data_IF_054748705769
#
_entry.id   IF_054748705769
#
_cell.length_a   1.000
_cell.length_b   1.000
_cell.length_c   1.000
_cell.angle_alpha   90.00
_cell.angle_beta   90.00
_cell.angle_gamma   90.00
#
_symmetry.space_group_name_H-M   'P 1'
#
loop_
_entity.id
_entity.type
_entity.pdbx_description
1 polymer ?
#
# COMPACT_ATOMS: atom_id res chain seq x y z
N UNK A 1 -59.50 -1.63 3.25
CA UNK A 1 -59.38 -1.70 4.93
C UNK A 1 -58.41 -2.68 4.98
N UNK A 2 -57.72 -2.47 6.04
CA UNK A 2 -57.45 -3.78 6.96
C UNK A 2 -57.74 -4.38 7.87
N UNK A 3 -58.49 -6.27 7.43
CA UNK A 3 -59.61 -7.01 8.25
C UNK A 3 -59.26 -6.74 9.49
N UNK A 4 -57.93 -6.67 10.03
CA UNK A 4 -57.24 -6.50 12.04
C UNK A 4 -57.92 -5.29 12.09
N UNK A 5 -58.68 -4.21 11.78
CA UNK A 5 -59.68 -3.09 12.47
C UNK A 5 -61.00 -2.68 11.82
N UNK A 6 -62.16 -2.34 12.48
CA UNK A 6 -63.26 -2.11 12.10
C UNK A 6 -63.53 -0.92 10.97
N UNK A 7 -64.00 -1.24 10.04
CA UNK A 7 -64.11 -0.03 8.89
C UNK A 7 -64.53 1.24 9.39
N UNK A 8 -63.56 2.30 9.10
CA UNK A 8 -63.52 3.82 9.27
C UNK A 8 -62.99 3.95 10.34
N UNK A 9 -62.34 3.29 10.81
CA UNK A 9 -61.85 3.15 12.73
C UNK A 9 -60.66 5.00 12.40
N UNK A 10 -61.04 5.39 13.33
CA UNK A 10 -60.05 7.12 13.59
C UNK A 10 -58.93 6.30 14.88
N UNK A 11 -59.00 5.32 15.44
CA UNK A 11 -57.76 4.97 16.57
C UNK A 11 -56.76 5.29 16.12
N UNK A 12 -55.24 5.90 16.20
CA UNK A 12 -54.58 6.02 16.22
C UNK A 12 -53.36 4.55 16.15
N UNK A 13 -53.38 3.11 16.50
CA UNK A 13 -53.51 2.08 16.17
C UNK A 13 -54.17 1.79 14.48
N UNK A 14 -55.07 1.99 14.36
CA UNK A 14 -55.66 1.44 13.11
C UNK A 14 -55.01 2.56 11.83
N UNK A 15 -54.31 3.90 12.25
CA UNK A 15 -53.95 4.59 11.35
C UNK A 15 -52.55 4.43 11.61
N UNK A 16 -51.58 3.33 12.07
CA UNK A 16 -50.36 3.16 12.22
C UNK A 16 -49.23 3.56 12.89
N UNK A 17 -49.93 3.91 14.27
CA UNK A 17 -49.13 4.67 15.13
C UNK A 17 -48.79 3.30 15.99
N UNK A 18 -46.91 3.39 16.47
CA UNK A 18 -46.60 2.40 16.54
C UNK A 18 -45.98 2.79 17.77
N UNK A 19 -46.68 1.94 19.11
CA UNK A 19 -46.38 2.34 20.59
C UNK A 19 -44.87 1.50 21.05
N UNK A 20 -44.88 0.65 20.55
CA UNK A 20 -43.77 -0.48 21.16
C UNK A 20 -42.66 -0.56 20.15
N UNK A 21 -41.67 -0.39 20.99
CA UNK A 21 -40.13 -0.45 20.52
C UNK A 21 -39.55 -1.99 19.85
N UNK A 22 -38.71 -1.77 19.07
CA UNK A 22 -37.94 -3.44 18.39
C UNK A 22 -37.44 -4.08 19.47
N UNK A 23 -37.28 -3.63 20.50
CA UNK A 23 -36.03 -4.48 22.07
C UNK A 23 -37.65 -5.14 22.75
N UNK A 24 -38.56 -4.02 22.80
CA UNK A 24 -39.55 -4.45 23.76
C UNK A 24 -40.63 -5.66 22.66
N UNK A 25 -40.32 -6.27 21.67
CA UNK A 25 -41.22 -6.77 20.36
C UNK A 25 -42.35 -5.61 20.16
N UNK A 26 -42.73 -6.14 18.77
CA UNK A 26 -43.66 -5.81 18.16
C UNK A 26 -45.01 -6.46 18.08
N UNK A 27 -46.19 -5.63 18.04
CA UNK A 27 -47.29 -6.65 17.69
C UNK A 27 -47.42 -6.76 16.05
N UNK A 28 -48.23 -8.05 15.64
CA UNK A 28 -48.23 -7.97 14.23
C UNK A 28 -48.69 -6.76 13.76
N UNK A 29 -49.78 -5.86 13.62
CA UNK A 29 -50.16 -4.93 13.35
C UNK A 29 -49.31 -3.76 13.24
N UNK A 30 -48.69 -3.66 14.18
CA UNK A 30 -46.81 -2.66 14.06
C UNK A 30 -45.85 -2.91 13.12
N UNK A 31 -45.82 -4.67 13.15
CA UNK A 31 -44.89 -4.78 12.46
C UNK A 31 -45.08 -4.78 10.65
N UNK A 32 -46.65 -4.86 10.46
CA UNK A 32 -47.23 -4.53 9.19
C UNK A 32 -47.01 -2.94 8.76
N UNK A 33 -47.40 -1.99 9.66
CA UNK A 33 -47.20 -0.78 9.46
C UNK A 33 -45.93 -0.24 9.36
N UNK A 34 -44.86 -0.94 10.39
CA UNK A 34 -43.44 -0.99 10.01
C UNK A 34 -42.98 -0.82 8.92
N UNK A 35 -43.34 -2.29 8.15
CA UNK A 35 -42.88 -2.70 6.52
C UNK A 35 -43.55 -1.67 5.78
N UNK A 36 -44.48 -1.82 6.06
CA UNK A 36 -45.74 -0.79 4.98
C UNK A 36 -45.37 0.62 5.07
N UNK A 37 -44.48 0.77 6.00
CA UNK A 37 -43.70 2.21 5.86
C UNK A 37 -42.03 2.07 5.82
N UNK A 38 -41.91 0.91 4.97
CA UNK A 38 -40.49 0.80 4.86
C UNK A 38 -39.16 0.71 5.75
N UNK A 39 -39.38 1.08 7.20
CA UNK A 39 -38.72 1.45 8.27
C UNK A 39 -37.60 0.28 8.46
N UNK A 40 -37.92 -0.76 7.67
CA UNK A 40 -36.99 -2.51 8.55
C UNK A 40 -36.09 -2.19 7.15
N UNK A 41 -36.26 -2.14 6.07
CA UNK A 41 -35.15 -1.96 4.82
C UNK A 41 -34.31 -0.95 4.85
N UNK A 42 -34.96 0.23 5.43
CA UNK A 42 -33.83 1.37 4.58
C UNK A 42 -32.61 1.20 5.91
N UNK A 43 -32.57 0.17 7.02
CA UNK A 43 -31.15 0.81 7.54
C UNK A 43 -29.91 -0.33 7.06
N UNK A 44 -29.91 -1.24 6.83
CA UNK A 44 -29.37 -2.56 6.58
C UNK A 44 -28.47 -1.88 4.99
N UNK A 45 -28.91 -1.41 4.34
CA UNK A 45 -27.95 -1.00 2.78
C UNK A 45 -28.13 0.10 2.81
N UNK A 46 -27.62 1.18 3.86
CA UNK A 46 -27.06 2.37 3.71
C UNK A 46 -26.37 2.80 3.26
N UNK A 47 -26.52 3.53 1.99
CA UNK A 47 -25.40 4.33 1.06
C UNK A 47 -24.83 4.95 2.00
N UNK A 48 -23.33 4.65 1.69
CA UNK A 48 -22.72 5.74 2.85
C UNK A 48 -20.81 5.35 2.00
N UNK A 49 -20.74 6.64 1.42
CA UNK A 49 -19.05 6.78 0.69
C UNK A 49 -18.51 8.13 1.34
N UNK A 50 -17.58 7.44 0.55
CA UNK A 50 -16.30 8.23 0.46
C UNK A 50 -16.18 8.60 -0.91
N UNK A 51 -15.50 9.77 -1.19
CA UNK A 51 -14.88 10.12 -3.06
C UNK A 51 -13.81 8.65 -3.49
N UNK A 52 -13.87 8.44 -4.60
CA UNK A 52 -13.76 7.36 -5.62
C UNK A 52 -11.53 7.42 -5.73
N UNK A 53 -11.34 8.36 -5.36
CA UNK A 53 -9.98 9.27 -5.30
C UNK A 53 -8.85 8.14 -3.88
N UNK A 54 -10.17 8.17 -2.80
CA UNK A 54 -9.78 7.93 -1.90
C UNK A 54 -8.80 6.45 -1.46
N UNK A 55 -7.34 6.75 -1.13
CA UNK A 55 -6.90 5.71 -1.23
C UNK A 55 -7.15 4.28 0.21
N UNK A 56 -6.93 3.54 0.01
CA UNK A 56 -7.36 2.05 1.26
C UNK A 56 -6.44 1.47 0.77
N UNK A 57 -6.21 0.45 2.01
CA UNK A 57 -5.12 -0.46 2.13
C UNK A 57 -5.89 -1.41 2.32
N UNK A 58 -5.93 -3.06 1.37
CA UNK A 58 -6.78 -3.70 1.35
C UNK A 58 -6.13 -5.31 1.25
N UNK A 59 -6.44 -6.13 1.88
CA UNK A 59 -5.25 -7.81 1.92
C UNK A 59 -6.43 -8.40 0.80
N UNK A 60 -5.99 -8.70 -0.30
CA UNK A 60 -6.58 -9.62 -1.39
C UNK A 60 -5.58 -10.13 -2.42
N UNK A 61 -5.84 -11.75 -2.17
CA UNK A 61 -5.35 -12.64 -2.84
C UNK A 61 -4.08 -12.91 -2.11
N UNK A 62 -3.77 -13.04 -1.04
CA UNK A 62 -2.77 -12.96 -0.20
C UNK A 62 -1.73 -12.28 -0.24
N UNK A 63 -2.18 -10.95 -0.83
CA UNK A 63 -0.98 -9.44 -0.86
C UNK A 63 -1.62 -8.52 -0.31
N UNK A 64 -1.04 -7.61 0.27
CA UNK A 64 -1.05 -6.33 0.14
C UNK A 64 -1.49 -5.43 -1.06
N UNK A 65 -2.11 -4.86 -0.78
CA UNK A 65 -2.39 -3.49 -1.74
C UNK A 65 -2.72 -2.22 -1.50
N UNK A 66 -2.72 -0.76 -1.93
CA UNK A 66 -2.94 0.06 -1.73
C UNK A 66 -3.07 0.43 -3.05
N UNK A 67 -4.85 0.57 -2.87
CA UNK A 67 -5.66 1.11 -4.60
C UNK A 67 -5.89 2.39 -4.34
N UNK A 68 -6.95 3.36 -4.91
CA UNK A 68 -7.86 4.15 -4.61
C UNK A 68 -8.98 3.06 -5.02
N UNK A 69 -10.58 3.27 -3.91
CA UNK A 69 -11.44 2.52 -3.89
C UNK A 69 -12.34 2.52 -4.62
N UNK A 70 -12.50 3.84 -5.50
CA UNK A 70 -13.01 4.14 -6.86
C UNK A 70 -12.41 3.14 -8.12
N UNK A 71 -11.59 3.03 -8.14
CA UNK A 71 -10.52 2.12 -9.18
C UNK A 71 -10.51 0.69 -9.18
N UNK A 72 -10.48 0.52 -7.86
CA UNK A 72 -10.66 -0.76 -7.31
C UNK A 72 -12.32 -1.73 -7.67
N UNK A 73 -13.27 -0.59 -7.19
CA UNK A 73 -14.51 -1.21 -7.23
C UNK A 73 -15.22 -0.82 -8.91
N UNK A 74 -14.47 -0.39 -9.37
CA UNK A 74 -14.87 -0.35 -11.00
C UNK A 74 -14.23 -1.64 -11.31
N UNK A 75 -13.00 -2.01 -11.32
CA UNK A 75 -11.94 -2.66 -11.87
C UNK A 75 -12.98 -4.32 -11.52
N UNK A 76 -13.73 -4.13 -9.88
CA UNK A 76 -14.39 -5.55 -9.43
C UNK A 76 -15.55 -5.73 -10.22
N UNK A 77 -16.57 -5.02 -10.39
CA UNK A 77 -17.97 -4.50 -10.98
C UNK A 77 -17.78 -4.76 -12.30
N UNK A 78 -16.09 -4.73 -13.29
CA UNK A 78 -16.12 -5.22 -14.68
C UNK A 78 -15.80 -6.14 -15.45
N UNK A 79 -15.34 -7.47 -14.26
CA UNK A 79 -15.31 -8.56 -14.32
C UNK A 79 -16.07 -9.16 -13.86
N UNK A 80 -17.24 -9.07 -13.23
CA UNK A 80 -18.55 -10.03 -13.23
C UNK A 80 -19.89 -8.89 -12.98
N UNK A 81 -20.08 -8.23 -14.56
CA UNK A 81 -21.23 -7.61 -14.72
C UNK A 81 -22.60 -8.06 -13.95
N UNK A 82 -23.05 -9.49 -15.12
CA UNK A 82 -23.79 -10.47 -14.42
C UNK A 82 -24.83 -10.71 -12.90
N UNK A 83 -23.43 -10.59 -12.11
CA UNK A 83 -23.55 -10.13 -10.78
C UNK A 83 -24.21 -8.95 -9.65
N UNK A 84 -24.22 -8.12 -10.59
CA UNK A 84 -24.49 -6.66 -10.52
C UNK A 84 -26.13 -6.54 -9.56
N UNK A 85 -26.19 -5.95 -8.44
CA UNK A 85 -27.69 -5.91 -8.18
C UNK A 85 -27.54 -4.66 -8.32
N UNK A 86 -28.80 -4.10 -8.87
CA UNK A 86 -28.69 -2.34 -9.54
C UNK A 86 -29.88 -2.33 -8.58
N UNK A 87 -30.25 -1.15 -8.08
CA UNK A 87 -31.00 -0.63 -7.38
C UNK A 87 -31.57 0.81 -7.72
N UNK A 88 -32.25 0.87 -8.92
CA UNK A 88 -32.30 2.01 -9.81
C UNK A 88 -33.31 3.63 -8.60
N UNK A 89 -33.80 3.16 -7.52
CA UNK A 89 -34.47 4.17 -6.72
C UNK A 89 -33.25 4.54 -6.09
N UNK A 90 -32.31 3.95 -6.33
CA UNK A 90 -31.26 4.34 -5.09
C UNK A 90 -30.14 5.16 -5.91
N UNK A 91 -29.98 5.19 -7.17
CA UNK A 91 -28.88 5.02 -8.02
C UNK A 91 -27.64 4.22 -7.74
N UNK A 92 -27.73 3.06 -7.34
CA UNK A 92 -26.49 2.51 -6.41
C UNK A 92 -26.57 0.74 -7.13
N UNK A 93 -25.32 0.76 -7.60
CA UNK A 93 -24.88 -1.15 -7.76
C UNK A 93 -24.52 -1.59 -6.48
N UNK A 94 -24.83 -2.53 -6.18
CA UNK A 94 -24.00 -3.58 -5.64
C UNK A 94 -23.47 -4.91 -6.07
N UNK A 95 -22.22 -5.47 -5.47
CA UNK A 95 -21.44 -6.43 -5.62
C UNK A 95 -21.44 -7.07 -4.19
N UNK A 96 -21.93 -8.40 -4.34
CA UNK A 96 -21.37 -9.16 -3.55
C UNK A 96 -19.83 -9.76 -3.47
N UNK A 97 -19.30 -10.02 -2.42
CA UNK A 97 -17.68 -10.76 -3.00
C UNK A 97 -17.74 -12.17 -2.98
N UNK A 98 -17.43 -13.24 -3.47
CA UNK A 98 -16.99 -14.62 -3.17
C UNK A 98 -15.89 -14.71 -2.74
N UNK A 99 -14.91 -13.86 -2.82
CA UNK A 99 -13.42 -14.26 -2.73
C UNK A 99 -13.17 -13.22 -0.99
N UNK A 100 -12.36 -13.82 -0.27
CA UNK A 100 -11.75 -13.01 1.12
C UNK A 100 -11.02 -11.73 0.65
N UNK A 101 -11.60 -10.60 0.92
CA UNK A 101 -10.87 -9.60 0.95
C UNK A 101 -10.88 -8.49 2.28
N UNK A 102 -9.55 -8.12 2.94
CA UNK A 102 -9.30 -7.81 4.08
C UNK A 102 -9.57 -6.14 4.31
N UNK A 103 -9.56 -5.83 4.98
CA UNK A 103 -9.65 -4.33 5.36
C UNK A 103 -9.53 -4.15 6.84
N UNK A 104 -8.64 -2.88 6.96
CA UNK A 104 -8.51 -2.43 8.67
C UNK A 104 -9.58 -1.68 8.83
N UNK A 105 -9.89 -2.38 9.60
CA UNK A 105 -11.72 -1.61 10.50
C UNK A 105 -11.35 -1.48 12.07
N UNK A 106 -12.41 -1.00 12.61
CA UNK A 106 -12.55 -0.25 13.85
C UNK A 106 -13.56 -0.73 14.33
N UNK A 107 -13.94 -1.49 16.29
CA UNK A 107 -14.74 -1.39 16.41
C UNK A 107 -15.64 -0.43 17.37
N UNK A 108 -16.44 -0.27 18.43
CA UNK A 108 -17.41 0.62 18.72
C UNK A 108 -16.08 1.11 19.88
N UNK A 109 -15.19 0.18 20.66
CA UNK A 109 -14.76 0.44 21.56
C UNK A 109 -13.23 0.70 20.93
N UNK A 110 -12.93 1.40 19.72
CA UNK A 110 -12.01 1.50 19.43
C UNK A 110 -10.56 0.20 19.17
N UNK A 111 -10.74 -1.00 19.27
CA UNK A 111 -9.86 -2.04 18.59
C UNK A 111 -9.81 -2.11 17.23
N UNK A 112 -8.63 -2.36 16.67
CA UNK A 112 -8.40 -2.18 14.98
C UNK A 112 -8.42 -3.71 15.08
N UNK A 113 -8.93 -4.36 13.48
CA UNK A 113 -8.97 -5.50 12.85
C UNK A 113 -8.72 -5.56 11.71
N UNK A 114 -8.46 -6.96 11.30
CA UNK A 114 -8.59 -6.81 9.99
C UNK A 114 -9.74 -7.65 9.96
N UNK A 115 -10.78 -6.85 9.11
CA UNK A 115 -12.39 -7.44 8.95
C UNK A 115 -12.29 -7.80 7.16
N UNK A 116 -13.19 -8.86 6.86
CA UNK A 116 -13.97 -9.16 5.53
C UNK A 116 -14.47 -7.66 5.15
N UNK A 117 -14.55 -7.82 3.91
CA UNK A 117 -15.00 -7.11 2.94
C UNK A 117 -16.09 -8.06 2.12
N UNK A 118 -17.68 -7.37 2.43
CA UNK A 118 -18.37 -9.24 2.11
C UNK A 118 -19.38 -8.09 0.86
N UNK A 119 -18.88 -7.20 0.72
CA UNK A 119 -20.30 -6.47 -0.50
C UNK A 119 -18.79 -4.89 -0.82
N UNK A 120 -19.35 -4.61 -1.95
CA UNK A 120 -18.88 -3.55 -2.55
C UNK A 120 -19.73 -2.72 -2.96
N UNK A 121 -20.52 -1.49 -3.14
CA UNK A 121 -21.19 -0.35 -3.84
C UNK A 121 -20.61 0.65 -4.20
N UNK A 122 -21.26 1.12 -5.70
CA UNK A 122 -20.70 2.53 -5.94
C UNK A 122 -22.69 3.21 -6.22
N UNK A 123 -22.37 4.39 -6.22
CA UNK A 123 -23.48 5.37 -6.22
C UNK A 123 -23.65 6.98 -6.27
N UNK A 124 -24.76 7.79 -6.73
CA UNK A 124 -24.48 8.90 -7.15
C UNK A 124 -23.43 9.07 -5.40
N UNK A 125 -22.67 10.46 -5.25
CA UNK A 125 -22.23 10.98 -4.17
C UNK A 125 -23.03 11.81 -3.78
N UNK A 126 -24.21 12.57 -4.32
CA UNK A 126 -25.00 13.45 -3.86
C UNK A 126 -24.77 14.80 -4.13
N UNK A 127 -25.32 15.57 -3.22
CA UNK A 127 -25.20 17.21 -3.85
C UNK A 127 -23.82 17.59 -2.89
N UNK A 128 -23.87 17.23 -1.88
CA UNK A 128 -22.56 17.75 -1.09
C UNK A 128 -21.72 16.86 -0.76
N UNK A 129 -20.66 17.58 -0.43
CA UNK A 129 -19.33 16.81 -0.20
C UNK A 129 -18.50 17.64 1.14
N UNK A 130 -18.40 16.73 1.88
CA UNK A 130 -17.53 17.27 2.89
C UNK A 130 -16.04 16.62 3.32
N UNK A 131 -15.18 17.83 3.25
CA UNK A 131 -13.58 17.48 3.86
C UNK A 131 -13.36 17.35 5.44
N UNK A 132 -13.63 16.07 5.83
CA UNK A 132 -13.05 16.32 7.25
C UNK A 132 -11.77 16.15 7.50
N UNK A 133 -11.12 17.21 8.51
CA UNK A 133 -9.90 17.12 8.98
C UNK A 133 -9.41 17.04 10.38
N UNK A 134 -8.52 15.94 10.96
CA UNK A 134 -8.21 16.25 11.93
C UNK A 134 -7.09 16.83 12.34
N UNK A 135 -7.06 17.33 13.51
CA UNK A 135 -5.45 17.87 14.15
C UNK A 135 -4.86 17.24 14.31
N UNK A 136 -4.86 15.43 13.97
CA UNK A 136 -3.24 14.66 13.57
C UNK A 136 -2.98 15.45 12.27
N UNK A 137 -3.80 15.29 11.25
CA UNK A 137 -3.44 15.86 10.26
C UNK A 137 -4.34 14.94 8.82
N UNK A 138 -5.26 13.76 9.25
CA UNK A 138 -5.26 12.82 8.24
C UNK A 138 -6.34 14.10 7.35
N UNK A 139 -7.35 13.39 6.49
CA UNK A 139 -7.94 14.20 6.19
C UNK A 139 -8.80 12.98 4.80
N UNK A 140 -10.47 13.33 4.76
CA UNK A 140 -11.26 12.33 3.87
C UNK A 140 -12.09 13.33 3.56
N UNK A 141 -12.55 13.28 2.11
CA UNK A 141 -13.78 13.21 1.56
C UNK A 141 -14.80 12.41 1.72
N UNK A 142 -16.41 12.98 2.11
CA UNK A 142 -17.40 12.03 2.59
C UNK A 142 -18.43 12.80 1.66
N UNK A 143 -19.66 12.01 1.66
CA UNK A 143 -20.98 12.35 1.24
C UNK A 143 -21.17 12.55 2.27
N UNK A 144 -22.42 13.27 2.76
CA UNK A 144 -23.63 13.74 3.02
C UNK A 144 -24.08 13.11 4.08
N UNK A 145 -24.59 11.75 2.94
CA UNK A 145 -25.25 10.61 3.73
C UNK A 145 -24.29 9.54 4.13
N UNK A 146 -22.55 10.05 3.93
CA UNK A 146 -21.67 8.89 4.79
C UNK A 146 -22.12 9.30 6.72
N UNK A 147 -21.80 8.55 7.26
CA UNK A 147 -21.68 8.14 8.91
C UNK A 147 -20.23 8.24 8.97
N UNK A 148 -19.54 9.03 10.43
CA UNK A 148 -18.44 9.19 10.82
C UNK A 148 -18.31 8.16 12.34
N UNK A 149 -17.72 7.85 12.43
CA UNK A 149 -17.42 7.35 14.01
C UNK A 149 -16.91 8.63 15.13
N UNK A 150 -17.97 8.86 15.91
CA UNK A 150 -17.64 10.16 16.91
C UNK A 150 -17.54 9.59 18.17
N UNK A 151 -16.41 9.28 19.03
CA UNK A 151 -16.52 9.16 20.54
C UNK A 151 -17.44 9.85 21.61
N UNK A 152 -18.38 8.97 21.96
CA UNK A 152 -19.70 9.51 23.11
C UNK A 152 -19.08 9.40 24.41
N UNK A 153 -18.89 10.51 24.71
CA UNK A 153 -17.56 10.30 26.35
C UNK A 153 -18.83 9.78 27.49
N UNK A 154 -20.02 9.88 27.11
CA UNK A 154 -21.20 9.51 28.43
C UNK A 154 -21.08 7.86 28.59
N UNK A 155 -20.80 7.00 27.01
CA UNK A 155 -20.99 5.50 26.70
C UNK A 155 -19.54 5.08 26.50
N UNK A 156 -18.63 5.66 26.75
CA UNK A 156 -17.36 5.88 26.28
C UNK A 156 -16.85 4.46 25.35
N UNK A 157 -17.73 5.05 23.97
CA UNK A 157 -17.75 4.07 22.68
C UNK A 157 -17.55 5.35 21.73
N UNK A 158 -17.45 4.37 20.30
CA UNK A 158 -17.49 5.75 19.34
C UNK A 158 -18.92 5.01 18.49
N UNK A 159 -20.02 6.10 18.20
CA UNK A 159 -21.36 6.04 17.89
C UNK A 159 -21.52 6.50 16.26
N UNK A 160 -21.84 6.32 15.56
CA UNK A 160 -22.16 6.51 14.30
C UNK A 160 -23.12 7.67 14.20
N UNK A 161 -22.10 9.05 13.76
CA UNK A 161 -22.41 10.53 13.65
C UNK A 161 -23.42 10.61 12.00
N UNK A 162 -24.39 11.09 11.71
CA UNK A 162 -24.10 11.77 10.10
C UNK A 162 -23.03 12.44 10.05
N UNK A 163 -22.83 12.45 8.86
CA UNK A 163 -21.53 13.85 8.71
C UNK A 163 -22.05 15.29 8.97
N UNK A 164 -23.25 15.87 8.54
CA UNK A 164 -23.55 17.09 8.70
C UNK A 164 -23.47 17.27 10.42
N UNK A 165 -24.29 16.09 11.03
CA UNK A 165 -23.45 16.58 12.72
C UNK A 165 -22.50 16.76 13.24
N UNK A 166 -21.41 16.28 12.59
CA UNK A 166 -19.81 16.31 12.87
C UNK A 166 -19.57 17.98 13.32
N UNK A 167 -18.78 17.81 14.45
CA UNK A 167 -18.44 19.43 14.87
C UNK A 167 -17.43 19.72 14.80
N UNK A 168 -16.47 20.71 15.15
CA UNK A 168 -15.33 20.75 15.75
C UNK A 168 -15.19 20.76 16.80
N UNK A 169 -13.98 20.05 17.41
CA UNK A 169 -13.70 19.36 18.36
C UNK A 169 -14.46 17.68 18.88
N UNK A 170 -14.73 17.28 18.00
CA UNK A 170 -15.26 16.02 18.01
C UNK A 170 -14.29 15.04 18.24
N UNK A 171 -13.73 14.26 18.34
CA UNK A 171 -13.01 13.20 18.61
C UNK A 171 -13.12 12.16 17.60
N UNK A 172 -12.44 11.48 16.99
CA UNK A 172 -12.82 10.17 15.94
C UNK A 172 -11.31 9.57 16.32
N UNK A 173 -11.65 7.99 15.81
CA UNK A 173 -10.88 7.30 15.81
C UNK A 173 -9.60 7.48 15.12
N UNK A 174 -8.54 7.49 15.22
CA UNK A 174 -7.48 6.83 14.38
C UNK A 174 -6.00 5.69 14.38
N UNK A 175 -5.96 4.75 13.56
CA UNK A 175 -5.37 3.60 13.60
C UNK A 175 -3.85 4.22 14.79
N UNK A 176 -3.76 3.83 16.14
CA UNK A 176 -2.68 3.66 16.79
C UNK A 176 -1.82 3.06 16.68
N UNK A 177 -2.47 1.66 16.78
CA UNK A 177 -2.44 -0.07 16.30
C UNK A 177 -2.65 -0.52 15.28
N UNK A 178 -2.05 -1.10 14.32
CA UNK A 178 -2.25 -2.02 13.31
C UNK A 178 -1.97 -3.41 13.80
N UNK A 179 -3.05 -4.22 14.04
CA UNK A 179 -2.47 -5.64 14.12
C UNK A 179 -2.14 -6.43 13.20
N UNK A 180 -1.22 -7.50 13.71
CA UNK A 180 -0.52 -8.13 12.43
C UNK A 180 -1.88 -9.13 11.71
N UNK A 181 -1.47 -9.08 10.39
CA UNK A 181 -2.60 -9.98 9.27
C UNK A 181 -2.27 -11.29 9.83
N UNK A 182 -3.36 -12.01 9.64
CA UNK A 182 -2.71 -13.33 9.84
C UNK A 182 -1.78 -14.42 9.00
N UNK A 183 -1.40 -13.37 7.57
CA UNK A 183 -0.23 -13.61 7.23
C UNK A 183 0.20 -12.66 7.19
N UNK A 184 1.83 -13.01 7.43
CA UNK A 184 3.09 -12.37 7.43
C UNK A 184 3.84 -12.45 5.93
N UNK A 185 3.94 -11.17 5.57
CA UNK A 185 4.59 -11.29 4.01
C UNK A 185 6.07 -11.67 4.56
N UNK A 186 6.59 -12.39 4.20
CA UNK A 186 8.34 -12.30 4.51
C UNK A 186 9.33 -11.99 3.33
N UNK A 187 8.77 -11.89 2.04
CA UNK A 187 9.58 -11.75 0.78
C UNK A 187 8.69 -10.91 -0.09
N UNK A 188 9.27 -9.84 -0.86
CA UNK A 188 8.50 -9.54 -1.87
C UNK A 188 9.35 -10.40 -3.14
N UNK A 189 7.97 -11.13 -3.93
CA UNK A 189 8.42 -11.52 -5.30
C UNK A 189 8.96 -10.75 -6.42
N UNK A 190 10.37 -10.48 -7.08
CA UNK A 190 10.45 -9.81 -7.76
C UNK A 190 9.61 -10.01 -9.10
N UNK A 191 9.06 -11.05 -9.55
CA UNK A 191 8.16 -11.11 -10.32
C UNK A 191 6.81 -10.55 -10.68
N UNK A 192 6.39 -9.85 -8.92
CA UNK A 192 4.96 -8.45 -9.45
C UNK A 192 5.93 -7.70 -9.96
N UNK A 193 6.83 -7.04 -9.76
CA UNK A 193 7.25 -5.77 -10.56
C UNK A 193 8.38 -6.23 -11.57
N UNK A 194 9.15 -7.41 -11.80
CA UNK A 194 10.02 -7.76 -13.06
C UNK A 194 9.29 -8.89 -14.00
N UNK A 195 8.35 -8.62 -15.00
CA UNK A 195 7.92 -9.83 -15.23
C UNK A 195 8.81 -10.94 -16.09
N UNK A 196 8.65 -11.96 -15.43
CA UNK A 196 9.02 -12.99 -16.44
C UNK A 196 9.17 -13.09 -17.95
N UNK A 197 8.21 -12.25 -18.33
CA UNK A 197 8.42 -11.99 -19.96
C UNK A 197 9.39 -11.27 -20.67
N UNK A 198 9.86 -10.51 -19.49
CA UNK A 198 11.11 -9.40 -19.96
C UNK A 198 12.68 -9.45 -19.30
N UNK A 199 12.64 -10.46 -18.36
CA UNK A 199 13.71 -10.91 -17.76
C UNK A 199 13.90 -12.14 -17.91
N UNK A 200 15.24 -12.71 -17.32
CA UNK A 200 15.41 -13.79 -17.66
C UNK A 200 15.43 -14.45 -15.72
N UNK A 201 14.34 -15.25 -15.32
CA UNK A 201 14.80 -16.14 -14.22
C UNK A 201 15.52 -17.05 -14.31
N UNK A 202 16.53 -17.43 -13.55
CA UNK A 202 17.16 -18.40 -13.16
C UNK A 202 16.60 -19.67 -13.27
N UNK A 203 15.76 -19.71 -12.13
CA UNK A 203 14.72 -21.15 -12.30
C UNK A 203 14.18 -21.69 -13.49
N UNK A 204 13.50 -20.11 -13.63
CA UNK A 204 12.28 -20.77 -14.93
C UNK A 204 13.66 -21.20 -16.19
N UNK A 205 14.69 -21.16 -15.92
CA UNK A 205 15.61 -21.32 -16.94
C UNK A 205 16.24 -22.35 -17.11
N UNK A 206 16.47 -22.66 -15.63
CA UNK A 206 17.24 -24.31 -15.27
C UNK A 206 16.08 -25.15 -16.03
N UNK A 207 14.79 -25.21 -15.41
CA UNK A 207 13.95 -26.10 -15.91
C UNK A 207 13.89 -26.39 -17.21
N UNK A 208 14.06 -25.02 -17.97
CA UNK A 208 13.32 -25.07 -19.24
C UNK A 208 14.78 -25.58 -20.13
N UNK A 209 16.12 -25.27 -19.43
CA UNK A 209 17.22 -26.16 -19.76
C UNK A 209 17.43 -27.47 -19.84
N UNK A 210 17.01 -28.14 -18.75
CA UNK A 210 16.46 -29.31 -18.66
C UNK A 210 15.56 -29.90 -19.49
N UNK A 211 14.82 -29.65 -19.69
CA UNK A 211 13.68 -30.06 -20.72
C UNK A 211 14.13 -30.56 -22.09
N UNK A 212 15.10 -28.95 -22.79
CA UNK A 212 15.30 -29.12 -23.75
C UNK A 212 16.65 -29.97 -24.01
N UNK A 213 16.99 -30.60 -23.41
CA UNK A 213 18.42 -31.11 -22.61
C UNK A 213 17.99 -32.78 -23.17
N UNK A 214 16.64 -33.25 -23.13
CA UNK A 214 16.10 -34.68 -23.18
C UNK A 214 15.78 -34.37 -24.99
N UNK A 215 15.52 -33.39 -25.43
CA UNK A 215 15.15 -33.50 -26.71
C UNK A 215 16.16 -34.59 -27.69
N UNK A 216 15.78 -35.47 -28.75
CA UNK A 216 16.53 -36.42 -29.29
C UNK A 216 17.56 -35.54 -29.93
N UNK A 217 18.66 -36.22 -30.13
CA UNK A 217 20.03 -35.72 -30.94
C UNK A 217 20.39 -34.34 -31.95
N UNK A 218 18.82 -34.16 -32.86
CA UNK A 218 18.85 -33.81 -33.61
C UNK A 218 18.51 -31.86 -33.15
N UNK A 219 18.11 -31.79 -31.63
CA UNK A 219 17.67 -30.60 -31.03
C UNK A 219 15.97 -30.24 -31.56
N UNK A 220 15.44 -30.65 -32.27
CA UNK A 220 14.16 -30.25 -32.96
C UNK A 220 13.59 -30.32 -31.89
N UNK A 221 12.25 -29.34 -31.37
CA UNK A 221 11.44 -29.41 -30.06
C UNK A 221 10.96 -29.60 -30.75
N UNK A 222 9.99 -31.25 -29.91
CA UNK A 222 8.47 -31.21 -30.20
C UNK A 222 7.72 -30.30 -31.25
N UNK A 223 6.43 -30.16 -32.51
CA UNK A 223 5.59 -29.56 -33.33
C UNK A 223 4.91 -28.52 -31.68
N UNK A 224 4.54 -26.95 -31.85
CA UNK A 224 4.15 -26.83 -30.49
C UNK A 224 4.50 -26.50 -29.47
N UNK A 225 5.62 -27.86 -28.79
CA UNK A 225 6.21 -27.82 -27.83
C UNK A 225 6.95 -26.22 -27.00
N UNK A 226 7.10 -25.26 -27.75
CA UNK A 226 7.13 -23.88 -26.57
C UNK A 226 6.41 -23.45 -26.72
N UNK A 227 4.71 -23.35 -27.60
CA UNK A 227 3.85 -23.02 -27.02
C UNK A 227 3.27 -23.24 -25.34
N UNK A 228 3.03 -24.57 -25.97
CA UNK A 228 2.43 -25.75 -24.61
C UNK A 228 3.05 -25.42 -23.38
N UNK A 229 4.53 -25.02 -23.33
CA UNK A 229 5.36 -25.41 -21.87
C UNK A 229 5.72 -23.73 -21.11
N UNK A 230 5.64 -22.92 -22.79
CA UNK A 230 6.11 -21.58 -22.17
C UNK A 230 5.60 -21.12 -21.67
N UNK A 231 5.11 -20.82 -20.73
CA UNK A 231 3.74 -19.58 -19.31
C UNK A 231 2.71 -20.82 -18.80
N UNK A 232 3.27 -22.16 -18.60
CA UNK A 232 2.92 -23.03 -17.71
C UNK A 232 3.80 -23.43 -17.11
N UNK A 233 4.94 -24.50 -17.48
CA UNK A 233 5.70 -24.88 -16.59
C UNK A 233 7.31 -24.07 -16.63
N UNK A 234 7.42 -23.06 -17.56
CA UNK A 234 8.51 -22.25 -16.86
C UNK A 234 7.63 -21.03 -17.53
N UNK A 235 8.28 -19.70 -17.47
CA UNK A 235 8.18 -18.61 -18.45
C UNK A 235 9.61 -17.86 -18.74
N UNK A 236 9.84 -17.72 -19.76
CA UNK A 236 11.12 -16.74 -20.26
C UNK A 236 10.95 -16.14 -21.19
N UNK A 237 11.72 -14.72 -21.64
CA UNK A 237 11.30 -13.72 -22.25
C UNK A 237 11.54 -14.55 -24.32
N UNK A 238 11.70 -15.22 -24.06
CA UNK A 238 12.26 -15.67 -25.58
C UNK A 238 10.47 -16.10 -26.65
N UNK A 239 10.84 -15.91 -27.86
CA UNK A 239 9.57 -15.96 -28.56
C UNK A 239 9.43 -17.22 -29.11
N UNK A 240 10.48 -18.51 -29.24
CA UNK A 240 10.53 -19.97 -29.72
C UNK A 240 11.62 -20.44 -29.24
N UNK A 241 11.47 -22.11 -29.44
CA UNK A 241 12.46 -22.34 -28.73
C UNK A 241 13.91 -22.25 -29.16
N UNK A 242 14.34 -22.01 -30.92
CA UNK A 242 15.14 -21.72 -31.28
C UNK A 242 15.76 -20.62 -30.72
N UNK A 243 15.41 -19.38 -30.11
CA UNK A 243 15.95 -18.40 -29.14
C UNK A 243 16.80 -18.79 -28.06
N UNK A 244 15.76 -20.06 -27.55
CA UNK A 244 16.38 -20.67 -25.85
C UNK A 244 17.54 -21.64 -27.04
N UNK A 245 17.50 -22.56 -27.54
CA UNK A 245 18.58 -23.52 -27.65
C UNK A 245 20.14 -22.32 -28.28
N UNK A 246 19.54 -21.59 -28.99
CA UNK A 246 20.75 -20.51 -29.21
C UNK A 246 21.73 -19.86 -28.01
N UNK A 247 20.95 -19.24 -26.83
CA UNK A 247 21.39 -18.74 -26.08
C UNK A 247 21.52 -20.10 -25.18
N UNK A 248 21.90 -21.28 -25.05
CA UNK A 248 22.47 -22.58 -24.17
C UNK A 248 23.83 -22.86 -25.26
N UNK A 249 23.56 -22.54 -26.14
CA UNK A 249 24.53 -22.87 -27.09
C UNK A 249 25.96 -22.12 -27.62
N UNK A 250 25.04 -20.84 -27.74
CA UNK A 250 26.59 -19.65 -27.90
C UNK A 250 26.85 -18.13 -26.98
N UNK A 251 26.08 -18.31 -25.44
CA UNK A 251 25.89 -17.46 -24.51
C UNK A 251 26.84 -18.08 -23.84
N UNK A 252 27.34 -17.21 -22.72
CA UNK A 252 27.89 -17.94 -20.96
C UNK A 252 27.09 -17.97 -20.43
N UNK A 253 26.38 -19.42 -20.30
CA UNK A 253 25.08 -19.51 -19.20
C UNK A 253 25.85 -20.06 -17.78
N UNK A 254 26.75 -19.82 -17.93
CA UNK A 254 27.50 -20.07 -16.36
C UNK A 254 26.93 -19.02 -15.22
N UNK A 255 27.18 -18.02 -15.64
CA UNK A 255 25.90 -16.74 -14.60
C UNK A 255 24.79 -16.94 -14.58
N UNK A 256 24.03 -17.82 -15.04
CA UNK A 256 22.72 -18.06 -14.58
C UNK A 256 22.57 -18.78 -13.89
N UNK A 257 22.03 -18.59 -12.41
CA UNK A 257 22.18 -19.14 -11.50
C UNK A 257 20.91 -19.49 -11.11
N UNK A 258 20.39 -20.72 -10.55
CA UNK A 258 18.86 -20.63 -10.06
C UNK A 258 18.79 -19.82 -9.37
N UNK A 259 17.54 -19.06 -8.82
CA UNK A 259 17.12 -18.51 -7.47
C UNK A 259 17.25 -16.86 -7.76
N UNK A 260 17.75 -16.25 -8.83
CA UNK A 260 18.76 -15.17 -9.32
C UNK A 260 18.21 -14.51 -10.56
N UNK A 261 17.84 -13.29 -10.56
CA UNK A 261 17.14 -12.75 -11.99
C UNK A 261 18.05 -12.10 -12.64
N UNK A 262 18.11 -12.18 -13.63
CA UNK A 262 18.82 -11.38 -15.18
C UNK A 262 17.97 -10.77 -16.06
N UNK A 263 19.27 -9.55 -16.50
CA UNK A 263 18.75 -8.90 -18.04
C UNK A 263 18.06 -9.96 -18.87
N UNK A 264 17.15 -9.55 -19.91
CA UNK A 264 17.09 -10.61 -20.99
C UNK A 264 18.12 -9.99 -22.03
N UNK A 265 18.15 -8.39 -22.23
CA UNK A 265 19.43 -7.98 -23.02
C UNK A 265 20.72 -7.39 -22.46
N UNK A 266 21.95 -7.61 -23.31
CA UNK A 266 22.93 -6.86 -22.47
C UNK A 266 24.15 -8.26 -21.91
N UNK A 267 25.26 -7.60 -21.40
CA UNK A 267 26.20 -8.56 -20.81
C UNK A 267 25.25 -9.06 -19.69
N UNK A 268 25.56 -10.78 -19.26
CA UNK A 268 24.98 -11.13 -17.82
C UNK A 268 26.24 -11.21 -17.21
N UNK A 269 26.33 -10.08 -15.83
CA UNK A 269 27.50 -9.97 -15.01
C UNK A 269 27.27 -10.78 -13.74
N UNK A 270 28.48 -11.16 -13.02
CA UNK A 270 28.09 -11.57 -11.57
C UNK A 270 27.33 -10.93 -10.82
N UNK A 271 26.14 -10.77 -11.03
CA UNK A 271 25.05 -10.01 -10.62
C UNK A 271 23.97 -10.88 -9.55
N UNK A 272 23.90 -11.10 -8.19
CA UNK A 272 23.00 -12.11 -7.46
C UNK A 272 21.66 -11.20 -6.98
N UNK A 273 20.64 -10.67 -8.27
CA UNK A 273 19.88 -10.10 -7.32
C UNK A 273 18.92 -11.48 -7.07
N UNK A 274 18.09 -11.39 -5.99
CA UNK A 274 17.41 -13.11 -6.00
C UNK A 274 16.56 -13.03 -6.56
N UNK A 275 15.51 -13.80 -6.57
CA UNK A 275 14.00 -13.90 -7.28
C UNK A 275 13.01 -13.54 -5.84
N UNK A 276 13.19 -13.54 -4.88
CA UNK A 276 12.51 -13.28 -3.47
C UNK A 276 13.34 -12.36 -2.93
N UNK A 277 13.30 -10.76 -2.72
CA UNK A 277 13.85 -9.81 -1.37
C UNK A 277 12.73 -10.46 0.07
N UNK A 278 14.24 -10.62 0.79
CA UNK A 278 13.41 -10.79 1.99
C UNK A 278 13.37 -9.71 2.85
N UNK A 279 12.13 -9.79 3.45
CA UNK A 279 11.65 -8.60 4.27
C UNK A 279 12.36 -8.48 5.82
N UNK A 280 13.66 -8.36 6.07
CA UNK A 280 14.64 -8.49 7.03
C UNK A 280 15.02 -7.13 7.63
N UNK A 281 15.17 -6.44 8.66
CA UNK A 281 15.98 -5.60 8.72
C UNK A 281 16.66 -4.80 8.01
N UNK A 282 17.57 -4.98 7.25
CA UNK A 282 18.70 -4.67 6.54
C UNK A 282 18.53 -4.29 5.13
N UNK A 283 17.11 -5.01 4.40
CA UNK A 283 16.59 -5.04 3.25
C UNK A 283 15.60 -3.63 3.57
N UNK A 284 14.97 -3.67 4.78
CA UNK A 284 14.58 -2.16 5.20
C UNK A 284 15.21 -1.01 4.94
N UNK A 285 15.96 -1.44 5.94
CA UNK A 285 17.25 -0.06 6.00
C UNK A 285 17.66 0.54 4.63
N UNK A 286 18.00 -0.30 3.90
CA UNK A 286 19.00 0.09 2.57
C UNK A 286 17.37 0.80 1.97
N UNK A 287 15.77 0.58 1.48
CA UNK A 287 14.43 0.81 1.26
C UNK A 287 14.37 1.98 1.57
N UNK A 288 14.64 1.96 2.57
CA UNK A 288 14.14 3.60 3.69
C UNK A 288 15.08 4.55 3.37
N UNK A 289 16.20 4.27 3.21
CA UNK A 289 17.57 5.12 3.03
C UNK A 289 16.96 5.64 1.79
N UNK A 290 17.04 4.78 0.61
CA UNK A 290 16.47 5.24 -1.12
C UNK A 290 15.51 5.67 -1.04
N UNK A 291 14.28 5.50 -0.12
CA UNK A 291 13.28 6.52 0.43
C UNK A 291 13.72 7.83 0.67
N UNK A 292 14.63 8.13 1.53
CA UNK A 292 15.05 9.56 1.57
C UNK A 292 16.38 10.21 0.66
N UNK A 293 16.78 9.30 0.26
CA UNK A 293 17.78 10.29 -0.85
C UNK A 293 18.95 9.05 -1.56
N UNK A 294 17.77 8.19 -1.94
CA UNK A 294 18.49 7.14 -3.12
C UNK A 294 17.61 7.80 -4.94
N UNK A 295 17.78 7.76 -5.36
CA UNK A 295 18.01 7.66 -6.88
C UNK A 295 17.96 6.60 -7.69
N UNK A 296 17.65 6.25 -8.78
CA UNK A 296 17.94 4.87 -9.64
C UNK A 296 17.56 5.31 -11.31
N UNK A 297 19.17 4.68 -12.30
CA UNK A 297 18.08 5.17 -13.84
C UNK A 297 18.69 3.69 -14.26
N UNK A 298 17.94 3.23 -14.54
CA UNK A 298 17.92 1.58 -15.55
C UNK A 298 18.69 2.29 -17.05
N UNK A 299 18.59 3.64 -17.34
CA UNK A 299 19.69 4.23 -18.82
C UNK A 299 20.92 3.58 -18.06
N UNK A 300 21.30 4.25 -17.50
CA UNK A 300 22.57 3.99 -16.47
C UNK A 300 23.17 3.10 -15.70
N UNK A 301 21.94 1.96 -15.98
CA UNK A 301 22.12 0.78 -15.00
C UNK A 301 22.38 0.48 -13.38
N UNK A 302 22.14 1.69 -12.95
CA UNK A 302 22.88 2.17 -11.55
C UNK A 302 21.58 2.48 -10.48
N UNK A 303 21.73 2.45 -9.03
CA UNK A 303 21.19 2.84 -7.93
C UNK A 303 21.93 3.27 -6.94
N UNK A 304 21.63 4.72 -6.92
CA UNK A 304 22.63 5.69 -6.10
C UNK A 304 21.77 6.00 -4.63
N UNK A 305 22.85 6.46 -3.54
CA UNK A 305 22.32 6.49 -2.27
C UNK A 305 23.00 8.11 -2.13
N UNK A 306 23.00 9.25 -1.75
CA UNK A 306 23.81 10.40 -1.77
C UNK A 306 23.70 10.59 -0.18
N UNK A 307 24.55 10.71 0.49
CA UNK A 307 24.69 10.65 1.82
C UNK A 307 26.13 11.12 2.46
N UNK A 308 26.63 11.55 3.13
CA UNK A 308 28.29 12.12 3.22
C UNK A 308 28.24 11.58 5.03
N UNK A 309 27.37 10.82 5.53
CA UNK A 309 27.67 9.99 6.78
C UNK A 309 28.22 8.70 6.64
N UNK A 310 30.08 7.94 7.09
CA UNK A 310 30.85 7.62 6.74
C UNK A 310 29.99 6.00 6.48
N UNK A 311 29.12 5.89 7.77
CA UNK A 311 28.74 4.63 8.77
C UNK A 311 27.54 4.10 7.30
N UNK A 312 26.85 5.29 7.23
CA UNK A 312 25.85 5.10 5.73
C UNK A 312 26.38 4.60 4.56
N UNK A 313 27.66 5.21 4.03
CA UNK A 313 28.22 5.09 3.19
C UNK A 313 28.68 3.67 3.13
N UNK A 314 29.30 3.05 3.99
CA UNK A 314 29.37 2.25 4.47
C UNK A 314 28.95 0.91 4.89
N UNK A 315 27.50 1.16 4.87
CA UNK A 315 26.13 -0.25 4.96
C UNK A 315 25.85 -0.19 3.37
N UNK A 316 25.84 0.91 3.18
CA UNK A 316 25.28 1.04 1.07
C UNK A 316 26.33 -0.18 0.79
N UNK A 317 27.52 0.51 0.72
CA UNK A 317 28.62 -0.85 0.12
C UNK A 317 28.56 -2.10 0.39
N UNK A 318 28.12 -2.55 1.84
CA UNK A 318 28.08 -3.49 2.50
C UNK A 318 26.82 -4.30 1.34
N UNK A 319 25.68 -3.50 1.43
CA UNK A 319 24.48 -3.98 0.51
C UNK A 319 25.07 -4.51 -0.41
N UNK A 320 25.47 -3.63 -1.39
CA UNK A 320 26.02 -3.58 -2.28
C UNK A 320 26.40 -5.20 -2.98
N UNK A 321 27.75 -5.06 -2.10
CA UNK A 321 28.50 -6.18 -1.85
C UNK A 321 27.65 -7.78 -1.76
N UNK A 322 26.68 -7.65 -1.15
CA UNK A 322 25.89 -8.54 -0.67
C UNK A 322 25.19 -9.56 -2.00
N UNK A 323 24.68 -8.60 -3.00
CA UNK A 323 24.17 -9.07 -4.43
C UNK A 323 25.39 -8.80 -5.28
N UNK A 324 26.43 -8.95 -5.27
CA UNK A 324 28.09 -9.13 -5.93
C UNK A 324 27.35 -8.03 -7.01
N UNK A 325 26.97 -6.58 -6.60
CA UNK A 325 27.41 -5.22 -7.47
C UNK A 325 28.52 -4.89 -6.99
N UNK A 326 29.09 -4.26 -8.64
CA UNK A 326 29.88 -3.46 -8.49
C UNK A 326 29.47 -1.95 -7.65
N UNK A 327 30.16 -0.83 -7.41
CA UNK A 327 29.93 0.40 -7.04
C UNK A 327 30.94 0.91 -6.78
N UNK A 328 30.51 2.19 -7.02
CA UNK A 328 31.49 3.64 -6.92
C UNK A 328 31.24 4.25 -5.99
N UNK A 329 31.79 5.14 -5.33
CA UNK A 329 32.00 6.86 -4.18
C UNK A 329 32.42 7.34 -5.36
N UNK A 330 31.50 8.65 -5.39
CA UNK A 330 32.01 10.15 -6.02
C UNK A 330 31.61 10.80 -5.03
N UNK A 331 32.50 12.02 -5.18
CA UNK A 331 32.15 13.54 -4.15
C UNK A 331 32.27 14.23 -4.98
N UNK A 332 31.59 15.73 -4.68
CA UNK A 332 31.40 16.75 -5.70
C UNK A 332 31.50 18.15 -4.64
N UNK A 333 32.20 19.11 -4.84
CA UNK A 333 32.26 20.23 -3.86
C UNK A 333 31.46 21.09 -4.93
N UNK A 334 30.36 21.50 -4.12
CA UNK A 334 29.27 22.91 -4.86
C UNK A 334 30.21 24.16 -4.69
N UNK A 335 29.86 25.53 -5.46
CA UNK A 335 30.41 26.55 -5.30
C UNK A 335 30.64 27.00 -3.85
N UNK A 336 29.58 26.68 -2.87
CA UNK A 336 29.58 26.99 -1.90
C UNK A 336 29.87 26.30 -0.83
N UNK A 337 31.15 25.26 -1.14
CA UNK A 337 31.44 24.88 -0.45
C UNK A 337 31.00 23.57 -0.07
N UNK A 338 29.82 23.08 0.01
CA UNK A 338 29.42 22.07 0.38
C UNK A 338 29.58 20.88 -0.56
N UNK A 339 30.04 19.74 0.35
CA UNK A 339 30.16 18.27 -0.21
C UNK A 339 29.18 17.67 -0.28
N UNK A 340 28.72 16.93 -1.04
CA UNK A 340 27.83 16.11 -1.51
C UNK A 340 28.57 14.25 -2.26
N UNK A 341 28.52 13.75 -1.39
CA UNK A 341 29.33 12.09 -1.57
C UNK A 341 28.07 11.34 -2.28
N UNK A 342 28.11 10.30 -3.23
CA UNK A 342 27.12 9.82 -3.72
C UNK A 342 27.75 8.19 -3.95
N UNK A 343 27.42 7.40 -3.25
CA UNK A 343 27.74 5.82 -3.72
C UNK A 343 26.28 5.30 -4.45
N UNK A 344 27.10 4.59 -5.54
CA UNK A 344 26.52 4.44 -6.54
C UNK A 344 26.55 2.87 -7.18
N UNK A 345 25.87 2.18 -7.46
CA UNK A 345 25.80 0.51 -7.37
C UNK A 345 25.27 0.20 -8.94
N UNK A 346 25.87 -0.79 -9.33
CA UNK A 346 25.64 -1.24 -10.85
C UNK A 346 25.18 -2.16 -11.24
N UNK A 347 23.60 -2.34 -11.52
CA UNK A 347 22.82 -3.00 -11.78
C UNK A 347 21.41 -2.49 -12.20
N UNK A 348 21.01 -2.93 -14.14
CA UNK A 348 20.06 -2.46 -14.50
C UNK A 348 18.66 -2.70 -13.81
N UNK A 349 18.77 -4.62 -13.97
CA UNK A 349 17.66 -5.57 -12.70
C UNK A 349 17.38 -4.64 -11.80
N UNK A 350 18.57 -3.98 -10.57
CA UNK A 350 17.71 -3.54 -9.57
C UNK A 350 17.68 -2.23 -9.36
N UNK A 351 18.01 -1.66 -10.72
CA UNK A 351 17.55 -0.28 -10.71
C UNK A 351 16.03 -0.74 -11.48
N UNK A 352 15.90 -1.17 -12.48
CA UNK A 352 13.88 -1.22 -12.71
C UNK A 352 13.46 -2.03 -11.46
N UNK A 353 13.78 -2.87 -10.46
CA UNK A 353 13.11 -3.23 -9.41
C UNK A 353 13.24 -1.96 -8.66
N UNK A 354 14.23 -1.45 -8.24
CA UNK A 354 13.67 -0.29 -7.01
C UNK A 354 12.73 0.94 -7.81
N UNK A 355 12.70 1.03 -8.60
CA UNK A 355 12.13 2.39 -9.83
C UNK A 355 10.59 1.37 -9.59
N UNK A 356 9.78 0.61 -9.55
CA UNK A 356 8.90 -0.41 -9.76
C UNK A 356 8.08 -0.51 -8.43
N UNK A 357 9.34 -0.75 -7.31
CA UNK A 357 8.83 -0.98 -6.14
C UNK A 357 8.45 0.26 -4.79
N UNK A 358 9.24 1.51 -5.65
CA UNK A 358 9.49 2.49 -4.42
C UNK A 358 9.11 3.85 -5.46
N UNK A 359 8.90 4.02 -6.27
CA UNK A 359 9.33 4.55 -7.12
C UNK A 359 10.37 5.66 -7.47
N UNK A 360 10.20 6.64 -8.20
CA UNK A 360 11.76 7.44 -8.97
C UNK A 360 11.03 8.95 -8.56
N UNK A 361 11.90 9.84 -8.27
CA UNK A 361 11.50 11.29 -7.77
C UNK A 361 11.14 11.67 -7.02
N UNK A 362 11.19 12.14 -6.34
CA UNK A 362 11.19 12.80 -4.97
C UNK A 362 9.37 12.72 -4.92
N UNK A 363 8.77 13.21 -5.64
CA UNK A 363 7.43 13.42 -5.51
C UNK A 363 6.59 12.04 -6.12
N UNK A 364 7.11 10.85 -6.69
CA UNK A 364 6.70 9.45 -7.08
C UNK A 364 6.99 8.69 -5.97
N UNK A 365 7.62 9.19 -4.49
CA UNK A 365 8.37 7.80 -4.25
C UNK A 365 7.32 7.16 -3.34
N UNK A 366 7.08 6.10 -2.87
CA UNK A 366 5.94 5.69 -1.78
C UNK A 366 6.63 3.95 -1.46
N UNK A 367 6.64 3.93 0.12
CA UNK A 367 6.48 2.54 0.66
C UNK A 367 6.42 1.24 -0.10
N UNK A 368 6.85 0.62 -0.30
CA UNK A 368 6.50 -0.97 -0.95
C UNK A 368 5.18 -1.44 -0.28
N UNK A 369 4.47 -2.01 -0.84
CA UNK A 369 2.73 -2.42 -0.19
C UNK A 369 2.85 -3.72 0.77
N UNK A 370 4.18 -4.09 0.36
CA UNK A 370 4.21 -5.28 1.20
C UNK A 370 4.82 -4.71 2.72
N UNK A 371 4.91 -3.58 3.14
CA UNK A 371 5.39 -3.29 4.58
C UNK A 371 4.08 -3.28 5.52
N UNK A 372 3.21 -3.34 5.03
CA UNK A 372 2.02 -3.20 5.87
C UNK A 372 1.45 -4.41 6.09
N UNK A 373 2.35 -5.85 5.92
CA UNK A 373 1.95 -6.98 6.49
C UNK A 373 3.51 -7.88 6.50
N UNK A 374 4.39 -6.72 6.35
CA UNK A 374 5.90 -7.49 6.42
C UNK A 374 6.07 -7.45 8.17
N UNK A 375 6.79 -8.59 8.48
CA UNK A 375 7.45 -8.05 9.91
C UNK A 375 8.16 -7.06 10.36
N UNK A 376 8.24 -7.03 11.76
CA UNK A 376 8.31 -5.95 12.64
C UNK A 376 9.96 -5.23 12.50
N UNK A 377 10.63 -6.27 11.95
CA UNK A 377 12.21 -6.06 12.03
C UNK A 377 12.27 -5.25 10.61
N UNK A 378 11.80 -5.30 9.77
CA UNK A 378 11.35 -4.83 8.69
C UNK A 378 10.94 -3.69 8.51
N UNK A 379 10.10 -3.07 9.39
CA UNK A 379 9.72 -1.70 9.35
C UNK A 379 10.60 -1.04 10.35
N UNK A 380 11.23 -1.41 11.28
CA UNK A 380 12.00 -0.90 12.12
C UNK A 380 13.34 -0.24 11.21
N UNK A 381 13.95 -1.26 10.21
CA UNK A 381 14.67 -1.27 9.28
C UNK A 381 14.32 0.05 8.54
N UNK A 382 13.41 -0.03 7.76
CA UNK A 382 12.74 1.10 7.06
C UNK A 382 12.64 2.16 7.41
N UNK A 383 11.92 2.76 9.01
CA UNK A 383 12.09 3.70 9.56
C UNK A 383 13.47 3.98 9.92
N UNK A 384 14.53 3.61 10.53
CA UNK A 384 15.85 3.83 10.25
C UNK A 384 16.33 4.79 9.25
N UNK A 385 16.46 3.75 7.97
CA UNK A 385 17.17 4.03 7.09
C UNK A 385 16.21 5.26 6.56
N UNK A 386 14.66 5.62 6.37
CA UNK A 386 14.64 7.15 6.32
C UNK A 386 14.73 7.84 7.47
N UNK A 387 14.71 7.86 8.36
CA UNK A 387 14.99 8.88 9.57
C UNK A 387 16.31 9.32 9.92
N UNK A 388 17.10 8.27 9.25
CA UNK A 388 18.05 8.47 8.85
C UNK A 388 19.00 9.22 7.68
N UNK A 389 18.39 9.41 7.05
CA UNK A 389 18.50 10.13 5.73
C UNK A 389 17.65 11.14 5.59
N UNK A 390 16.50 11.48 5.75
CA UNK A 390 15.76 12.55 5.25
C UNK A 390 14.75 13.15 6.90
N UNK A 391 15.41 12.48 8.24
CA UNK A 391 14.95 12.72 9.20
C UNK A 391 15.54 13.71 10.45
N UNK A 392 14.46 14.91 10.69
CA UNK A 392 15.98 15.75 11.87
C UNK A 392 15.05 15.57 12.84
N UNK A 393 16.28 15.25 13.99
CA UNK A 393 15.57 15.08 15.31
C UNK A 393 16.22 16.14 15.99
N UNK A 394 14.86 16.98 17.31
CA UNK A 394 14.71 17.99 17.64
C UNK A 394 14.61 17.39 19.40
N UNK A 395 14.31 18.24 19.92
CA UNK A 395 14.43 18.52 21.45
C UNK A 395 13.18 17.58 22.10
N UNK A 396 12.04 17.96 21.11
CA UNK A 396 10.92 17.34 21.38
C UNK A 396 10.24 16.86 20.17
N UNK A 397 10.73 16.59 19.53
CA UNK A 397 10.42 15.68 18.07
C UNK A 397 10.99 15.15 17.32
N UNK A 398 10.71 14.39 16.05
CA UNK A 398 11.57 13.47 15.28
C UNK A 398 10.61 14.08 13.90
N UNK A 399 11.25 14.34 13.04
CA UNK A 399 10.35 14.87 12.19
C UNK A 399 11.24 14.54 11.03
N UNK A 400 10.19 14.43 9.92
CA UNK A 400 10.92 13.94 7.95
C UNK A 400 9.68 14.50 7.22
N UNK A 401 10.35 15.48 6.05
CA UNK A 401 9.50 15.61 5.28
C UNK A 401 9.53 15.12 3.78
N UNK A 402 8.75 15.00 2.81
CA UNK A 402 8.70 14.95 1.52
C UNK A 402 7.71 15.53 0.89
N UNK A 403 7.82 15.29 -0.47
CA UNK A 403 6.96 16.46 -1.76
C UNK A 403 6.00 15.13 -2.15
N UNK A 404 6.32 13.96 -1.69
CA UNK A 404 5.63 13.04 -1.82
C UNK A 404 4.60 12.54 -0.76
N UNK A 405 3.49 12.93 -0.87
CA UNK A 405 2.33 12.86 -0.07
C UNK A 405 1.93 11.37 0.28
N UNK A 406 1.75 10.51 -0.66
CA UNK A 406 1.76 8.59 -0.34
C UNK A 406 3.34 8.32 0.51
N UNK A 407 4.44 8.78 -0.16
CA UNK A 407 5.57 8.24 1.17
C UNK A 407 5.45 8.84 2.55
N UNK A 408 4.63 9.77 2.91
CA UNK A 408 4.56 10.50 4.33
C UNK A 408 3.27 9.75 4.87
N UNK A 409 2.28 9.52 3.90
CA UNK A 409 1.21 8.79 4.53
C UNK A 409 1.86 7.49 4.96
N UNK A 410 2.25 6.43 4.04
CA UNK A 410 2.85 5.79 4.13
C UNK A 410 4.02 5.16 5.15
N UNK A 411 4.37 5.87 5.51
CA UNK A 411 5.77 5.81 6.68
C UNK A 411 4.72 6.41 8.09
N UNK A 412 3.74 7.12 7.98
CA UNK A 412 2.67 6.83 8.85
C UNK A 412 2.09 5.97 9.04
N UNK A 413 1.68 5.39 8.29
CA UNK A 413 0.45 4.25 8.54
C UNK A 413 1.79 2.70 8.86
N UNK A 414 2.52 2.82 8.18
CA UNK A 414 3.73 1.22 9.10
C UNK A 414 3.98 1.96 10.21
N UNK A 415 4.12 3.26 10.64
CA UNK A 415 5.00 3.52 12.29
C UNK A 415 3.74 2.80 13.44
N UNK A 416 2.28 2.98 12.85
CA UNK A 416 1.33 2.45 13.71
C UNK A 416 1.31 1.21 14.09
N UNK A 417 2.12 0.04 12.87
CA UNK A 417 2.19 -1.30 13.31
C UNK A 417 3.22 -1.16 15.00
N UNK A 418 4.20 -0.22 14.59
CA UNK A 418 4.98 -0.23 16.14
C UNK A 418 4.10 0.52 17.30
N UNK A 419 3.09 0.81 17.16
CA UNK A 419 2.00 1.84 17.98
C UNK A 419 2.87 2.81 18.01
N UNK A 420 3.20 3.59 16.80
CA UNK A 420 4.13 4.82 16.99
C UNK A 420 3.11 5.99 16.03
N UNK A 421 2.24 6.90 16.75
CA UNK A 421 1.62 7.56 16.30
C UNK A 421 2.59 9.26 15.71
N UNK A 422 2.22 9.37 14.21
CA UNK A 422 2.64 10.78 13.65
C UNK A 422 1.61 11.72 13.69
N UNK A 423 1.98 13.04 13.64
CA UNK A 423 1.25 13.98 13.23
C UNK A 423 1.62 14.51 11.70
N UNK A 424 0.48 14.48 11.29
CA UNK A 424 1.03 14.78 9.56
C UNK A 424 0.98 16.77 9.38
N UNK A 425 1.56 17.35 8.34
CA UNK A 425 0.95 18.26 8.01
C UNK A 425 1.39 18.58 6.74
N UNK A 426 1.02 19.45 6.09
CA UNK A 426 1.19 20.09 4.28
C UNK A 426 1.90 21.58 4.80
N UNK A 427 2.76 21.77 3.80
CA UNK A 427 3.58 23.53 3.95
C UNK A 427 3.06 23.84 2.29
N UNK A 428 2.62 25.04 2.29
CA UNK A 428 2.83 25.64 0.67
C UNK A 428 4.39 26.91 0.90
N UNK A 429 5.37 26.30 0.07
CA UNK A 429 6.74 26.99 0.01
C UNK A 429 6.39 28.43 -0.99
N UNK A 430 6.89 29.84 -0.41
CA UNK A 430 6.08 31.09 -1.45
C UNK A 430 7.26 31.14 -2.48
N UNK A 431 8.50 30.88 -2.07
CA UNK A 431 9.72 30.66 -2.58
C UNK A 431 11.33 29.77 -2.32
N UNK A 432 11.90 29.62 -3.25
CA UNK A 432 13.08 28.34 -2.66
C UNK A 432 14.34 29.32 -3.29
N UNK A 433 15.57 28.37 -3.16
CA UNK A 433 16.73 28.74 -3.35
C UNK A 433 17.00 28.52 -4.95
N UNK A 434 15.94 28.05 -5.73
CA UNK A 434 16.47 27.58 -7.04
C UNK A 434 15.68 28.32 -8.29
N UNK A 435 14.78 29.39 -7.38
CA UNK A 435 13.88 30.41 -8.23
C UNK A 435 12.55 29.62 -9.09
N UNK A 436 11.99 28.59 -8.39
CA UNK A 436 10.85 27.37 -9.25
C UNK A 436 9.53 27.81 -9.06
N UNK A 437 8.84 28.09 -10.48
CA UNK A 437 7.52 28.71 -10.50
C UNK A 437 6.88 28.38 -10.27
N UNK A 438 6.54 26.91 -10.22
CA UNK A 438 5.50 26.09 -9.15
C UNK A 438 6.22 24.76 -8.25
N UNK A 439 6.66 25.60 -6.93
CA UNK A 439 6.20 24.75 -6.15
C UNK A 439 5.86 23.82 -5.20
N UNK A 440 6.11 22.26 -5.23
CA UNK A 440 4.72 21.80 -4.89
C UNK A 440 4.67 21.16 -3.23
N UNK A 441 3.93 21.34 -3.19
CA UNK A 441 3.73 21.16 -1.67
C UNK A 441 4.43 20.32 -1.28
N UNK A 442 5.17 20.65 0.66
CA UNK A 442 5.95 20.02 1.55
C UNK A 442 5.11 18.47 2.49
N UNK A 443 5.23 17.85 2.33
CA UNK A 443 4.60 17.03 3.25
C UNK A 443 5.15 16.72 4.66
N UNK A 444 4.66 16.94 5.79
CA UNK A 444 5.77 16.44 7.11
C UNK A 444 5.01 15.63 7.73
N UNK A 445 5.69 14.85 8.61
CA UNK A 445 5.51 14.07 9.46
C UNK A 445 6.50 14.57 10.78
N UNK A 446 5.41 14.58 12.02
CA UNK A 446 6.31 14.71 13.62
C UNK A 446 5.74 13.99 14.60
N UNK A 447 6.94 13.12 14.99
CA UNK A 447 6.48 12.18 15.99
C UNK A 447 7.10 12.39 17.52
N UNK A 448 5.97 12.91 18.39
CA UNK A 448 6.21 13.68 19.54
C UNK A 448 5.51 12.80 20.64
N UNK A 449 6.41 13.84 21.83
CA UNK A 449 5.95 12.89 23.07
C UNK A 449 6.25 11.72 23.17
N UNK A 450 5.17 10.69 23.99
CA UNK A 450 5.23 9.23 23.97
C UNK A 450 5.34 8.81 23.12
N UNK A 451 5.13 9.07 22.15
CA UNK A 451 5.62 8.21 21.08
C UNK A 451 6.87 8.45 20.14
N UNK A 452 7.71 9.27 20.68
CA UNK A 452 9.06 9.75 20.37
C UNK A 452 9.89 8.51 20.87
N UNK A 453 9.53 8.52 22.59
CA UNK A 453 10.09 8.06 23.52
C UNK A 453 10.19 6.36 23.17
N UNK A 454 8.64 5.71 22.85
CA UNK A 454 8.45 4.63 22.30
C UNK A 454 9.27 4.72 20.87
N UNK A 455 9.35 5.23 19.96
CA UNK A 455 10.19 5.11 18.81
C UNK A 455 11.78 5.13 19.05
N UNK A 456 12.25 5.35 20.21
CA UNK A 456 13.59 5.54 20.73
C UNK A 456 14.17 3.90 21.23
N UNK A 457 13.22 3.50 21.95
CA UNK A 457 13.18 2.32 22.45
C UNK A 457 13.04 1.04 21.31
N UNK A 458 12.17 0.98 20.53
CA UNK A 458 12.25 0.60 19.08
C UNK A 458 13.29 0.11 18.11
N UNK A 459 13.89 1.43 17.77
CA UNK A 459 13.99 1.77 16.99
C UNK A 459 15.55 2.45 16.93
N UNK A 460 16.81 1.81 17.05
CA UNK A 460 18.31 2.13 17.19
C UNK A 460 18.14 2.48 15.56
N UNK A 461 18.49 4.42 15.58
CA UNK A 461 18.94 4.72 14.52
C UNK A 461 20.48 4.40 13.90
N UNK A 462 20.84 4.18 12.82
CA UNK A 462 22.44 3.67 12.28
C UNK A 462 23.26 5.16 12.44
N UNK A 463 22.37 6.61 12.65
CA UNK A 463 23.49 7.15 12.64
C UNK A 463 23.63 7.31 14.30
N UNK A 464 24.95 8.05 15.00
CA UNK A 464 24.94 8.15 15.73
C UNK A 464 24.48 9.49 16.45
N UNK A 465 24.79 10.49 15.90
CA UNK A 465 24.55 11.96 15.96
C UNK A 465 22.54 12.23 16.16
N UNK A 466 22.24 11.22 15.34
CA UNK A 466 20.80 11.40 15.36
C UNK A 466 19.99 10.66 16.65
N UNK A 467 20.65 9.24 17.18
CA UNK A 467 20.26 8.41 18.06
C UNK A 467 21.23 8.86 19.66
N UNK A 468 21.67 9.30 19.62
CA UNK A 468 21.82 10.50 20.68
C UNK A 468 21.14 11.20 21.22
#
# INVERSE_FOLDING_TARGET
>A
SLPYFPENSLDPAARGFISNSFLSGLSPAEMFFHQAGGREGLTDTAIKSVTGDTPIVIFENGKPKRVNIGDWIDKRLSICPDKIEHYEDRDMELLKLDDTVLIPTVDGGGHVSWGDITAITRHDPGKELYRVKTLGGREVIVTEAHSLLIWNPLIKKYQRTSTPNVKIGDYMPTTLVLPETHTITQYIELNDYLPKRKFIYGSDFHIAKGMVSEFNGNNRSPSGWWNNTNGTDFTLPYTKTSGMIRVIRRSNISFIKDGFVYPYKGQRIETYIPEKLKLNQENGFFIGLYLAEGDSSVKDGSVRISNNDPTIQKLVQNWFEKFNMNWEISSTTNKIGGTSTSIRGFSTVMADFMIRLVGNGAHNKHIPVESYTAPNEFIIGLLDGYISGDGTITRNAIEATSCSKQLIEGISFISSKLGIFSKMSQRYMKTNNLGTKNIRPIYSMSIRAQWATKFSELVNLSIPEKQD
#
